data_IF_971693315582
#
_entry.id   IF_971693315582
#
_cell.length_a   1.000
_cell.length_b   1.000
_cell.length_c   1.000
_cell.angle_alpha   90.00
_cell.angle_beta   90.00
_cell.angle_gamma   90.00
#
_symmetry.space_group_name_H-M   'P 1'
#
loop_
_entity.id
_entity.type
_entity.pdbx_description
1 polymer ?
#
# COMPACT_ATOMS: atom_id res chain seq x y z
N UNK A 1 -31.69 -3.77 13.72
CA UNK A 1 -30.30 -3.73 13.53
C UNK A 1 -29.51 -3.96 15.36
N UNK A 2 -28.38 -4.73 15.24
CA UNK A 2 -27.59 -4.90 16.09
C UNK A 2 -27.06 -3.41 16.29
N UNK A 3 -26.73 -3.24 17.61
CA UNK A 3 -26.20 -2.50 18.34
C UNK A 3 -24.97 -2.69 18.33
N UNK A 4 -23.79 -2.09 17.96
CA UNK A 4 -22.16 -2.49 17.72
C UNK A 4 -21.31 -1.91 18.22
N UNK A 5 -20.90 -1.74 19.87
CA UNK A 5 -19.77 -1.03 20.58
C UNK A 5 -18.49 -1.34 19.87
N UNK A 6 -17.56 -0.19 20.24
CA UNK A 6 -16.55 -0.03 19.49
C UNK A 6 -15.75 -1.38 19.64
N UNK A 7 -15.94 -1.46 20.95
CA UNK A 7 -15.33 -2.83 21.84
C UNK A 7 -15.18 -4.31 21.08
N UNK A 8 -16.35 -4.47 20.58
CA UNK A 8 -17.07 -5.38 19.67
C UNK A 8 -16.54 -5.67 18.27
N UNK A 9 -16.85 -4.36 17.56
CA UNK A 9 -15.88 -3.79 16.59
C UNK A 9 -14.66 -4.30 16.12
N UNK A 10 -14.13 -3.73 17.21
CA UNK A 10 -12.22 -3.89 17.34
C UNK A 10 -12.01 -5.67 17.18
N UNK A 11 -12.70 -6.38 17.89
CA UNK A 11 -12.81 -7.53 18.04
C UNK A 11 -13.29 -8.20 16.88
N UNK A 12 -14.07 -7.77 15.85
CA UNK A 12 -14.39 -8.63 14.53
C UNK A 12 -13.45 -8.35 13.68
N UNK A 13 -12.82 -6.85 13.61
CA UNK A 13 -11.57 -6.76 12.79
C UNK A 13 -10.29 -6.91 12.99
N UNK A 14 -10.01 -7.56 14.30
CA UNK A 14 -8.78 -7.79 15.11
C UNK A 14 -7.56 -6.59 14.83
N UNK A 15 -8.37 -5.66 15.24
CA UNK A 15 -7.65 -4.33 15.82
C UNK A 15 -7.36 -4.26 17.15
N UNK A 16 -6.46 -3.36 17.39
CA UNK A 16 -5.95 -2.82 19.01
C UNK A 16 -7.88 -1.77 19.18
N UNK A 17 -8.13 -1.56 20.11
CA UNK A 17 -9.15 -0.61 20.17
C UNK A 17 -8.60 0.92 20.07
N UNK A 18 -7.38 1.21 20.76
CA UNK A 18 -6.66 2.20 20.09
C UNK A 18 -6.82 2.80 19.04
N UNK A 19 -6.31 1.61 17.90
CA UNK A 19 -6.53 2.18 16.68
C UNK A 19 -7.69 2.55 16.10
N UNK A 20 -8.49 1.79 16.22
CA UNK A 20 -9.62 2.03 16.02
C UNK A 20 -10.38 3.27 16.33
N UNK A 21 -9.99 3.78 17.54
CA UNK A 21 -10.55 5.25 18.08
C UNK A 21 -9.54 6.54 17.23
N UNK A 22 -8.01 6.21 17.04
CA UNK A 22 -7.02 6.72 16.31
C UNK A 22 -8.46 7.04 14.83
N UNK A 23 -8.91 5.88 14.69
CA UNK A 23 -9.29 5.86 13.18
C UNK A 23 -10.84 6.60 13.12
N UNK A 24 -11.06 6.48 13.95
CA UNK A 24 -12.73 7.56 14.11
C UNK A 24 -12.57 8.46 14.35
N UNK A 25 -11.49 9.03 14.72
CA UNK A 25 -11.00 10.32 14.95
C UNK A 25 -10.78 10.82 13.72
N UNK A 26 -9.77 10.37 12.95
CA UNK A 26 -9.21 10.52 11.70
C UNK A 26 -10.45 10.84 10.39
N UNK A 27 -11.71 10.05 10.86
CA UNK A 27 -12.91 10.15 10.21
C UNK A 27 -13.79 11.18 10.67
N UNK A 28 -13.75 12.42 11.56
CA UNK A 28 -14.32 13.24 12.02
C UNK A 28 -15.36 12.85 13.58
N UNK A 29 -14.81 11.59 13.63
CA UNK A 29 -16.03 10.82 14.65
C UNK A 29 -15.17 10.92 15.66
N UNK A 30 -15.82 11.66 16.68
CA UNK A 30 -15.62 11.85 18.58
C UNK A 30 -15.67 10.40 19.07
N UNK A 31 -15.41 9.53 19.10
CA UNK A 31 -15.30 8.48 20.43
C UNK A 31 -14.42 8.45 22.01
N UNK A 32 -15.11 8.93 23.04
CA UNK A 32 -14.14 9.25 24.22
C UNK A 32 -14.15 7.91 24.64
N UNK A 33 -14.83 6.90 24.62
CA UNK A 33 -14.83 5.07 25.15
C UNK A 33 -14.93 4.10 24.35
N UNK A 34 -14.46 3.16 24.72
CA UNK A 34 -14.65 1.80 24.36
C UNK A 34 -15.92 1.12 24.29
N UNK A 35 -16.78 1.52 25.34
CA UNK A 35 -18.24 0.79 25.35
C UNK A 35 -19.52 1.51 24.38
N UNK A 36 -18.96 2.54 23.64
CA UNK A 36 -19.85 3.69 22.81
C UNK A 36 -20.29 3.00 21.93
N UNK A 37 -21.27 2.76 21.72
CA UNK A 37 -22.28 2.46 20.87
C UNK A 37 -21.77 2.92 19.01
N UNK A 38 -21.32 2.26 18.08
CA UNK A 38 -21.40 2.54 16.79
C UNK A 38 -22.57 2.46 16.02
N UNK A 39 -23.02 3.16 15.53
CA UNK A 39 -24.51 2.93 14.94
C UNK A 39 -24.08 3.00 13.21
N UNK A 40 -24.97 2.36 11.95
CA UNK A 40 -24.99 2.07 10.92
C UNK A 40 -24.30 2.94 10.00
N UNK A 41 -24.15 4.24 10.13
CA UNK A 41 -23.80 5.54 9.55
C UNK A 41 -22.49 5.98 9.87
N UNK A 42 -21.83 5.62 10.62
CA UNK A 42 -20.59 5.90 11.40
C UNK A 42 -20.26 5.21 10.46
N UNK A 43 -20.23 3.09 10.59
CA UNK A 43 -19.46 2.49 10.34
C UNK A 43 -19.17 2.62 8.94
N UNK A 44 -20.07 3.65 7.99
CA UNK A 44 -20.47 3.55 6.29
C UNK A 44 -19.22 5.30 6.45
N UNK A 45 -19.36 6.01 7.21
CA UNK A 45 -18.30 6.48 7.43
C UNK A 45 -16.75 6.60 7.80
N UNK A 46 -16.51 5.28 8.31
CA UNK A 46 -15.19 4.86 9.07
C UNK A 46 -14.77 4.87 7.09
N UNK A 47 -15.51 3.56 6.71
CA UNK A 47 -15.23 2.90 5.60
C UNK A 47 -14.92 3.82 3.99
N UNK A 48 -15.68 4.63 4.41
CA UNK A 48 -15.45 5.80 3.21
C UNK A 48 -13.48 6.81 3.74
N UNK A 49 -13.99 6.72 4.53
CA UNK A 49 -12.63 7.08 5.14
C UNK A 49 -11.33 6.65 4.77
N UNK A 50 -11.36 5.17 5.14
CA UNK A 50 -10.35 4.38 4.76
C UNK A 50 -10.40 3.66 3.47
N UNK A 51 -11.37 3.94 2.56
CA UNK A 51 -10.79 3.76 1.34
C UNK A 51 -10.11 4.96 0.52
N UNK A 52 -10.32 6.02 0.95
CA UNK A 52 -10.01 7.42 0.61
C UNK A 52 -8.20 7.09 0.78
N UNK A 53 -8.30 7.02 2.04
CA UNK A 53 -6.50 7.23 2.96
C UNK A 53 -5.98 6.04 2.58
N UNK A 54 -6.51 4.54 2.28
CA UNK A 54 -5.79 3.74 1.15
C UNK A 54 -5.92 3.53 -0.44
N UNK A 55 -5.65 5.14 -0.50
CA UNK A 55 -6.10 5.16 -1.92
C UNK A 55 -7.14 4.32 -3.40
N UNK A 56 -7.87 3.97 -2.36
CA UNK A 56 -9.21 3.29 -2.88
C UNK A 56 -10.29 3.35 -3.30
N UNK A 57 -10.18 5.44 -3.60
CA UNK A 57 -11.26 6.19 -4.34
C UNK A 57 -10.77 6.04 -6.17
N UNK A 58 -11.30 5.40 -6.77
CA UNK A 58 -11.53 5.68 -8.36
C UNK A 58 -10.21 5.13 -9.03
N UNK A 59 -10.25 3.58 -8.74
CA UNK A 59 -10.22 2.93 -10.19
C UNK A 59 -11.59 2.26 -10.37
N UNK A 60 -12.37 2.47 -11.26
CA UNK A 60 -13.13 1.38 -11.80
C UNK A 60 -12.37 0.22 -11.83
N UNK A 61 -12.72 -0.76 -11.98
CA UNK A 61 -11.80 -1.98 -12.09
C UNK A 61 -11.69 -2.35 -13.22
N UNK A 62 -11.44 -1.33 -14.09
CA UNK A 62 -10.86 -1.15 -15.44
C UNK A 62 -9.91 0.38 -15.66
N UNK A 63 -8.72 0.07 -16.00
CA UNK A 63 -7.82 1.39 -16.58
C UNK A 63 -7.38 2.42 -15.35
N UNK A 64 -6.00 1.52 -15.02
CA UNK A 64 -5.01 2.78 -14.72
C UNK A 64 -4.24 2.33 -13.99
N UNK A 65 -3.37 1.33 -13.77
CA UNK A 65 -2.59 0.94 -13.42
C UNK A 65 -1.37 1.08 -14.61
N UNK A 66 -0.71 1.86 -14.75
CA UNK A 66 0.51 1.98 -16.23
C UNK A 66 0.66 0.30 -16.61
N UNK A 67 0.04 0.20 -17.46
CA UNK A 67 0.03 -0.97 -18.53
C UNK A 67 1.02 -1.71 -18.90
N UNK A 68 2.19 -1.09 -18.52
CA UNK A 68 3.42 -0.96 -18.88
C UNK A 68 4.40 -1.11 -17.59
N UNK A 69 5.20 -1.69 -17.01
CA UNK A 69 6.25 -1.32 -15.57
C UNK A 69 7.55 -1.83 -16.42
N UNK A 70 8.22 -0.67 -16.54
CA UNK A 70 9.88 -0.39 -17.07
C UNK A 70 10.54 -0.77 -16.29
N UNK A 71 11.18 -1.88 -15.75
CA UNK A 71 12.46 -1.47 -15.02
C UNK A 71 13.71 -1.20 -15.79
N UNK A 72 14.47 -0.11 -15.13
CA UNK A 72 15.82 -0.16 -15.66
C UNK A 72 17.09 -0.29 -14.97
N UNK A 73 17.45 -1.54 -15.34
CA UNK A 73 18.80 -2.34 -14.19
C UNK A 73 19.80 -1.26 -14.80
N UNK A 74 20.76 -0.67 -13.97
CA UNK A 74 22.34 -0.80 -14.15
C UNK A 74 22.91 -1.67 -13.68
N UNK A 75 23.98 -2.61 -14.20
CA UNK A 75 24.69 -3.30 -13.75
C UNK A 75 25.88 -3.22 -14.26
N UNK A 76 27.03 -3.01 -13.59
CA UNK A 76 28.52 -2.60 -13.57
C UNK A 76 29.29 -4.09 -14.21
N UNK A 77 29.62 -4.49 -15.40
CA UNK A 77 30.36 -5.68 -15.39
C UNK A 77 31.79 -5.60 -15.38
N UNK A 78 33.07 -6.18 -15.23
CA UNK A 78 34.12 -6.41 -15.89
C UNK A 78 34.47 -7.47 -17.17
N UNK A 79 34.52 -6.69 -17.93
CA UNK A 79 34.63 -7.41 -19.16
C UNK A 79 35.72 -7.80 -19.29
N UNK A 80 36.25 -9.02 -19.96
CA UNK A 80 37.57 -9.31 -20.67
C UNK A 80 37.39 -9.49 -21.71
N UNK A 81 38.40 -8.69 -22.72
CA UNK A 81 38.45 -8.20 -23.88
C UNK A 81 40.08 -9.31 -24.19
N UNK A 82 39.69 -10.11 -25.31
CA UNK A 82 40.48 -11.16 -26.09
C UNK A 82 41.06 -12.31 -25.46
N UNK A 83 41.21 -13.00 -27.02
CA UNK A 83 41.69 -14.70 -26.66
C UNK A 83 42.97 -14.55 -26.66
N UNK A 84 44.24 -14.98 -26.20
CA UNK A 84 45.11 -14.72 -26.14
C UNK A 84 46.25 -13.76 -25.19
N UNK A 85 47.89 -13.18 -25.64
CA UNK A 85 48.85 -13.03 -24.66
C UNK A 85 48.16 -11.45 -23.96
N UNK A 86 47.34 -10.87 -24.47
CA UNK A 86 46.85 -10.00 -24.03
C UNK A 86 45.67 -10.14 -23.41
N UNK A 87 45.16 -10.06 -22.38
CA UNK A 87 44.05 -9.83 -21.53
C UNK A 87 43.99 -8.30 -20.78
N UNK A 88 42.98 -7.70 -21.44
CA UNK A 88 42.90 -6.69 -20.77
C UNK A 88 41.14 -6.68 -19.98
N UNK A 89 41.21 -6.31 -18.79
CA UNK A 89 40.30 -6.18 -17.98
C UNK A 89 39.40 -4.86 -17.92
N UNK A 90 38.61 -4.72 -18.63
CA UNK A 90 37.79 -2.94 -18.37
C UNK A 90 36.32 -3.08 -17.69
N UNK A 91 36.04 -2.60 -16.87
CA UNK A 91 34.59 -2.10 -16.09
C UNK A 91 34.50 -1.34 -17.01
N UNK A 92 32.80 -2.13 -17.62
CA UNK A 92 31.84 -1.98 -18.32
C UNK A 92 30.54 -1.40 -17.61
N UNK A 93 29.81 -0.58 -17.99
CA UNK A 93 28.42 -0.67 -17.50
C UNK A 93 27.37 -0.72 -18.46
N UNK A 94 27.01 -1.87 -17.99
CA UNK A 94 25.49 -2.22 -19.15
C UNK A 94 24.27 -1.91 -18.57
N UNK A 95 23.81 -1.31 -19.61
CA UNK A 95 22.39 -0.65 -19.21
C UNK A 95 21.11 -1.34 -20.03
N UNK A 96 20.22 -2.15 -18.92
CA UNK A 96 19.29 -3.02 -19.25
C UNK A 96 17.75 -2.29 -19.13
N UNK A 97 16.86 -2.46 -20.19
CA UNK A 97 15.32 -2.02 -20.02
C UNK A 97 14.72 -3.34 -20.11
N UNK A 98 13.81 -3.71 -19.20
CA UNK A 98 13.05 -4.80 -19.57
C UNK A 98 11.64 -3.93 -19.33
N UNK A 99 10.47 -4.67 -19.89
CA UNK A 99 8.96 -4.03 -20.08
C UNK A 99 8.32 -5.41 -19.78
N UNK A 100 7.52 -5.23 -18.63
CA UNK A 100 6.01 -6.28 -18.21
C UNK A 100 5.25 -5.28 -18.67
#
# INVERSE_FOLDING_TARGET
>A
MSEVTVRSLAKVLNLPVEKLLEQLSGAGMQFTGPDQVVSSTEKMKLLGFLRRTHGKDEKPAEEAGPSRITLQRRKVEELTVGGGKTKATVAVEVRQKRTY
#
